data_IF_724865657831
#
_entry.id   IF_724865657831
#
_cell.length_a   1.000
_cell.length_b   1.000
_cell.length_c   1.000
_cell.angle_alpha   90.00
_cell.angle_beta   90.00
_cell.angle_gamma   90.00
#
_symmetry.space_group_name_H-M   'P 1'
#
loop_
_entity.id
_entity.type
_entity.pdbx_description
1 polymer ?
#
# COMPACT_ATOMS: atom_id res chain seq x y z
N UNK A 1 -38.48 -25.21 19.70
CA UNK A 1 -38.17 -24.82 18.21
C UNK A 1 -38.39 -23.26 19.42
N UNK A 2 -37.18 -22.33 18.79
CA UNK A 2 -37.46 -21.19 18.71
C UNK A 2 -36.16 -20.39 18.67
N UNK A 3 -35.79 -20.39 16.79
CA UNK A 3 -35.13 -19.56 15.98
C UNK A 3 -33.78 -18.71 16.93
N UNK A 4 -32.75 -19.57 16.72
CA UNK A 4 -31.64 -18.30 16.62
C UNK A 4 -31.66 -17.36 15.39
N UNK A 5 -31.65 -15.96 15.09
CA UNK A 5 -31.12 -15.05 14.41
C UNK A 5 -30.12 -15.30 13.61
N UNK A 6 -29.87 -16.14 12.76
CA UNK A 6 -28.89 -16.36 11.84
C UNK A 6 -28.66 -14.68 10.83
N UNK A 7 -28.68 -13.87 10.86
CA UNK A 7 -28.83 -12.59 10.18
C UNK A 7 -27.78 -11.43 10.68
N UNK A 8 -26.99 -10.94 10.10
CA UNK A 8 -26.07 -10.97 8.36
C UNK A 8 -24.95 -10.30 8.80
N UNK A 9 -23.95 -11.46 8.46
CA UNK A 9 -22.94 -10.85 8.65
C UNK A 9 -22.93 -10.16 6.96
N UNK A 10 -23.16 -8.62 7.29
CA UNK A 10 -22.89 -8.17 6.30
C UNK A 10 -21.32 -7.65 5.81
N UNK A 11 -20.73 -8.37 4.99
CA UNK A 11 -18.96 -8.72 4.37
C UNK A 11 -18.75 -7.19 3.99
N UNK A 12 -18.81 -6.16 4.59
CA UNK A 12 -18.67 -4.84 4.03
C UNK A 12 -17.52 -4.54 4.56
N UNK A 13 -16.45 -4.42 4.52
CA UNK A 13 -14.91 -3.94 4.77
C UNK A 13 -14.16 -4.15 3.58
N UNK A 14 -14.51 -3.73 2.03
CA UNK A 14 -13.18 -3.65 1.10
C UNK A 14 -12.61 -2.36 1.78
N UNK A 15 -13.05 -1.40 2.20
CA UNK A 15 -12.49 -0.11 2.45
C UNK A 15 -11.36 -0.32 4.46
N UNK A 16 -11.94 -1.16 4.70
CA UNK A 16 -10.64 -1.73 5.99
C UNK A 16 -9.47 -2.24 5.47
N UNK A 17 -9.87 -3.48 4.35
CA UNK A 17 -8.83 -4.23 4.01
C UNK A 17 -7.96 -3.44 3.17
N UNK A 18 -8.38 -2.31 2.47
CA UNK A 18 -7.89 -1.54 1.87
C UNK A 18 -6.70 -0.76 2.24
N UNK A 19 -6.90 0.07 3.78
CA UNK A 19 -6.65 0.87 4.60
C UNK A 19 -5.15 0.24 5.21
N UNK A 20 -5.48 -1.10 5.32
CA UNK A 20 -4.75 -2.04 6.33
C UNK A 20 -3.94 -2.55 5.31
N UNK A 21 -3.88 -2.32 4.10
CA UNK A 21 -3.12 -2.86 2.85
C UNK A 21 -2.19 -1.17 2.55
N UNK A 22 -2.90 0.16 2.64
CA UNK A 22 -2.12 0.74 2.48
C UNK A 22 -1.26 1.37 3.73
N UNK A 23 -2.08 1.17 5.12
CA UNK A 23 -1.05 1.28 6.32
C UNK A 23 0.39 -0.16 6.35
N UNK A 24 -0.31 -1.11 5.75
CA UNK A 24 1.37 -2.09 5.40
C UNK A 24 2.46 -1.95 4.86
N UNK A 25 2.15 -1.13 3.05
CA UNK A 25 2.61 -0.56 2.72
C UNK A 25 3.44 0.77 3.20
N UNK A 26 2.83 1.46 3.40
CA UNK A 26 3.98 2.71 3.89
C UNK A 26 4.53 2.22 5.65
N UNK A 27 4.12 0.81 5.95
CA UNK A 27 4.92 0.79 7.07
C UNK A 27 6.44 0.13 6.81
N UNK A 28 6.28 -0.63 5.62
CA UNK A 28 6.70 -1.15 4.91
C UNK A 28 8.58 -0.09 4.22
N UNK A 29 7.45 0.41 3.53
CA UNK A 29 8.21 2.13 2.60
C UNK A 29 9.19 2.24 3.70
N UNK A 30 9.06 3.06 4.76
CA UNK A 30 9.73 2.84 5.33
C UNK A 30 10.75 2.46 6.71
N UNK A 31 10.56 1.51 6.76
CA UNK A 31 11.14 0.42 7.17
C UNK A 31 12.69 -0.04 6.29
N UNK A 32 12.56 0.06 5.15
CA UNK A 32 13.50 -0.24 4.00
C UNK A 32 14.84 0.87 3.72
N UNK A 33 15.69 0.33 4.01
CA UNK A 33 17.05 1.07 3.79
C UNK A 33 17.22 1.67 1.94
N UNK A 34 17.22 2.33 2.13
CA UNK A 34 17.46 3.11 0.54
C UNK A 34 18.82 1.96 -0.26
N UNK A 35 19.93 2.33 0.95
CA UNK A 35 21.28 2.11 0.75
C UNK A 35 21.54 0.36 0.31
N UNK A 36 20.73 -0.55 0.90
CA UNK A 36 21.11 -1.44 0.61
C UNK A 36 19.72 -2.25 -0.46
N UNK A 37 19.24 -1.14 -1.43
CA UNK A 37 18.90 -1.21 -2.66
C UNK A 37 19.24 -0.51 -3.58
N UNK A 38 20.60 -0.02 -3.29
CA UNK A 38 21.28 0.49 -4.44
C UNK A 38 21.29 2.05 -4.80
N UNK A 39 20.09 2.91 -3.77
CA UNK A 39 19.72 3.67 -4.08
C UNK A 39 20.84 4.78 -2.98
N UNK A 40 21.19 6.56 -3.57
CA UNK A 40 21.83 6.99 -2.75
C UNK A 40 21.05 7.86 -1.99
N UNK A 41 21.82 8.13 -0.46
CA UNK A 41 21.04 8.49 0.40
C UNK A 41 21.74 10.32 0.36
N UNK A 42 21.43 10.88 -0.66
CA UNK A 42 21.67 12.30 -1.17
C UNK A 42 20.51 12.91 -0.44
N UNK A 43 21.39 14.26 0.61
CA UNK A 43 20.60 15.35 1.03
C UNK A 43 19.81 14.64 1.82
N UNK A 44 19.42 15.77 2.91
CA UNK A 44 18.20 15.91 3.98
C UNK A 44 17.07 15.04 3.64
N UNK A 45 16.76 14.01 4.48
CA UNK A 45 15.21 13.15 3.97
C UNK A 45 14.44 13.79 5.00
N UNK A 46 13.27 13.18 4.58
CA UNK A 46 11.99 13.84 5.15
C UNK A 46 11.53 12.43 6.03
N UNK A 47 11.69 11.25 5.29
CA UNK A 47 11.46 9.75 5.56
C UNK A 47 12.13 9.04 6.10
N UNK A 48 12.48 8.35 7.14
CA UNK A 48 13.52 7.20 7.46
C UNK A 48 14.04 6.58 6.29
N UNK A 49 12.71 6.19 5.37
CA UNK A 49 13.17 4.78 4.48
C UNK A 49 13.22 5.37 3.08
N UNK A 50 12.40 4.54 2.19
CA UNK A 50 12.11 4.83 1.03
C UNK A 50 10.85 5.58 0.70
N UNK A 51 11.65 6.71 -0.05
CA UNK A 51 10.36 7.73 -0.68
C UNK A 51 9.19 7.03 -1.65
N UNK A 52 8.36 7.40 -1.89
CA UNK A 52 6.92 7.07 -2.76
C UNK A 52 7.86 6.46 -4.35
N UNK A 53 8.73 7.53 -4.44
CA UNK A 53 9.02 7.78 -6.06
C UNK A 53 10.24 6.80 -6.23
N UNK A 54 10.63 6.54 -5.37
CA UNK A 54 11.76 5.59 -5.06
C UNK A 54 11.20 3.86 -5.32
N UNK A 55 9.82 3.95 -4.55
CA UNK A 55 9.19 1.90 -4.56
C UNK A 55 8.77 2.42 -5.89
N UNK A 56 8.32 3.13 -6.35
CA UNK A 56 7.26 3.41 -7.87
C UNK A 56 8.22 3.26 -8.50
N UNK A 57 9.74 3.54 -8.53
CA UNK A 57 10.80 3.03 -9.52
C UNK A 57 11.06 1.66 -9.44
N UNK A 58 11.40 1.20 -8.30
CA UNK A 58 11.81 -0.09 -8.07
C UNK A 58 10.86 -1.31 -8.14
N UNK A 59 9.57 -0.68 -8.21
CA UNK A 59 8.52 -1.64 -8.93
C UNK A 59 7.63 -1.32 -10.23
N UNK A 60 8.55 -0.26 -11.16
CA UNK A 60 8.04 0.13 -12.40
C UNK A 60 6.99 0.70 -12.41
N UNK A 61 6.19 1.32 -11.07
CA UNK A 61 4.55 1.82 -11.54
C UNK A 61 4.84 3.42 -11.14
N UNK A 62 3.61 3.87 -11.64
CA UNK A 62 3.57 5.14 -11.42
C UNK A 62 3.56 6.02 -9.95
N UNK A 63 3.94 6.82 -9.56
CA UNK A 63 4.13 7.36 -7.96
C UNK A 63 2.19 7.61 -7.52
N UNK A 64 1.56 8.15 -8.34
CA UNK A 64 0.46 8.55 -7.67
C UNK A 64 0.00 7.28 -7.87
N UNK A 65 0.34 5.93 -8.62
CA UNK A 65 -0.88 4.85 -8.28
C UNK A 65 -0.56 3.95 -6.60
N UNK A 66 0.87 4.32 -6.64
CA UNK A 66 1.72 4.19 -5.07
C UNK A 66 1.17 4.98 -3.93
N UNK A 67 0.84 6.03 -4.38
CA UNK A 67 -0.12 6.83 -3.01
C UNK A 67 -1.45 6.56 -3.28
N UNK A 68 -1.83 6.05 -4.21
CA UNK A 68 -3.20 5.91 -4.09
C UNK A 68 -3.23 4.59 -3.18
N UNK A 69 -2.81 3.43 -3.37
CA UNK A 69 -2.42 2.20 -2.50
C UNK A 69 -1.90 2.51 -1.15
N UNK A 70 -1.18 3.39 -0.51
CA UNK A 70 -0.82 3.72 0.70
C UNK A 70 -1.87 4.38 1.29
N UNK A 71 -3.02 5.17 0.50
CA UNK A 71 -3.84 6.04 0.96
C UNK A 71 -5.58 5.13 1.05
N UNK A 72 -5.28 3.60 0.71
CA UNK A 72 -6.27 2.86 0.68
C UNK A 72 -7.78 3.16 -0.57
N UNK A 73 -7.34 4.20 -1.39
CA UNK A 73 -8.10 4.47 -2.19
C UNK A 73 -8.36 3.29 -3.18
N UNK A 74 -9.81 3.28 -3.76
CA UNK A 74 -9.91 2.21 -4.70
C UNK A 74 -9.20 2.52 -6.16
N UNK A 75 -8.35 1.63 -6.40
CA UNK A 75 -7.68 2.04 -8.18
C UNK A 75 -8.29 0.59 -8.54
N UNK A 76 -8.44 0.85 -10.01
CA UNK A 76 -8.56 -0.23 -10.95
C UNK A 76 -7.08 -0.13 -11.58
N UNK A 77 -6.24 -1.77 -10.75
CA UNK A 77 -5.14 -2.11 -11.95
C UNK A 77 -5.46 -2.09 -13.26
N UNK A 78 -4.30 -1.60 -13.91
CA UNK A 78 -4.74 -1.92 -15.72
C UNK A 78 -4.30 -3.82 -15.43
N UNK A 79 -4.35 -4.57 -16.23
CA UNK A 79 -3.85 -6.26 -15.98
C UNK A 79 -2.64 -6.41 -15.87
N UNK A 80 -1.60 -5.19 -16.67
CA UNK A 80 -0.10 -5.01 -16.37
C UNK A 80 0.70 -5.27 -15.18
N UNK A 81 -0.25 -5.06 -13.85
CA UNK A 81 0.12 -4.91 -12.79
C UNK A 81 0.26 -6.46 -12.10
N UNK A 82 -0.55 -7.59 -12.70
CA UNK A 82 -0.15 -8.88 -12.04
C UNK A 82 0.60 -9.65 -12.74
N UNK A 83 1.63 -9.82 -12.36
CA UNK A 83 2.66 -10.59 -12.95
C UNK A 83 3.42 -11.53 -11.89
#
# INVERSE_FOLDING_TARGET
MTTMPQRELTIAVPDDRRKQLGAFLRARRESLDPQRLGLPRVGRRRTPGLRREEVAMLADVGVTWYTWLEQGREVNPSEAVLV
#
